data_IF_416785326571
#
_entry.id   IF_416785326571
#
_cell.length_a   1.000
_cell.length_b   1.000
_cell.length_c   1.000
_cell.angle_alpha   90.00
_cell.angle_beta   90.00
_cell.angle_gamma   90.00
#
_symmetry.space_group_name_H-M   'P 1'
#
loop_
_entity.id
_entity.type
_entity.pdbx_description
1 polymer ?
#
# COMPACT_ATOMS: atom_id res chain seq x y z
N UNK A 1 -3.36 -6.65 6.25
CA UNK A 1 -4.71 -7.29 6.20
C UNK A 1 -5.86 -6.71 7.13
N UNK A 2 -6.48 -6.14 8.33
CA UNK A 2 -7.43 -5.60 8.60
C UNK A 2 -7.78 -4.16 7.77
N UNK A 3 -6.77 -3.56 7.48
CA UNK A 3 -6.76 -1.95 6.48
C UNK A 3 -7.96 -1.98 5.69
N UNK A 4 -7.00 -3.20 5.07
CA UNK A 4 -7.64 -3.77 3.79
C UNK A 4 -9.07 -3.81 3.53
N UNK A 5 -9.08 -4.99 4.25
CA UNK A 5 -10.35 -5.63 5.21
C UNK A 5 -11.32 -4.53 5.08
N UNK A 6 -11.16 -3.51 5.87
CA UNK A 6 -11.85 -2.39 6.14
C UNK A 6 -12.46 -1.43 5.23
N UNK A 7 -11.40 -1.33 4.10
CA UNK A 7 -11.58 -0.77 3.09
C UNK A 7 -12.47 -1.18 2.48
N UNK A 8 -12.66 -2.69 1.94
CA UNK A 8 -13.67 -3.19 1.16
C UNK A 8 -14.68 -3.14 1.72
N UNK A 9 -15.06 -3.42 3.25
CA UNK A 9 -16.07 -3.85 3.38
C UNK A 9 -16.89 -2.77 4.01
N UNK A 10 -16.19 -1.42 4.16
CA UNK A 10 -16.66 -0.33 5.36
C UNK A 10 -16.22 1.14 4.35
N UNK A 11 -16.75 0.43 2.72
CA UNK A 11 -16.43 2.17 1.75
C UNK A 11 -17.48 3.24 2.04
N UNK A 12 -18.42 3.30 3.10
CA UNK A 12 -19.39 4.09 3.67
C UNK A 12 -18.84 4.74 4.48
N UNK A 13 -18.04 4.42 5.21
CA UNK A 13 -17.41 4.80 7.05
C UNK A 13 -15.78 5.16 6.47
N UNK A 14 -15.06 5.13 5.82
CA UNK A 14 -14.12 5.37 5.46
C UNK A 14 -13.50 6.05 4.04
N UNK A 15 -13.01 7.29 4.26
CA UNK A 15 -12.36 7.80 2.81
C UNK A 15 -11.07 7.43 2.17
N UNK A 16 -10.42 6.58 3.55
CA UNK A 16 -8.98 6.40 3.04
C UNK A 16 -8.47 4.95 4.15
N UNK A 17 -7.53 4.43 3.29
CA UNK A 17 -7.11 3.51 4.30
C UNK A 17 -5.09 3.95 4.27
N UNK A 18 -4.40 3.55 4.88
CA UNK A 18 -3.14 3.11 5.33
C UNK A 18 -2.67 1.76 5.84
N UNK A 19 -2.07 1.19 4.75
CA UNK A 19 -1.98 -0.18 4.69
C UNK A 19 -0.57 -0.58 4.89
N UNK A 20 0.02 -0.53 6.42
CA UNK A 20 1.07 -0.84 7.04
C UNK A 20 1.86 -2.37 6.90
N UNK A 21 2.35 -2.73 6.16
CA UNK A 21 2.81 -3.81 6.55
C UNK A 21 1.58 -4.84 6.55
N UNK A 22 0.89 -5.09 5.87
CA UNK A 22 -0.70 -6.23 6.20
C UNK A 22 -1.09 -6.45 4.72
N UNK A 23 -0.24 -7.07 3.95
CA UNK A 23 -0.79 -7.55 2.95
C UNK A 23 -1.73 -8.64 3.03
N UNK A 24 -3.14 -9.24 2.15
CA UNK A 24 -3.89 -9.92 2.35
C UNK A 24 -3.15 -11.13 2.14
N UNK A 25 -3.44 -12.36 2.45
CA UNK A 25 -3.31 -13.56 2.63
C UNK A 25 -3.66 -14.26 0.44
N UNK A 26 -2.53 -14.61 0.14
CA UNK A 26 -2.81 -14.88 -1.17
C UNK A 26 -4.05 -15.59 -1.77
N UNK A 27 -4.84 -15.41 -2.48
CA UNK A 27 -6.21 -15.10 -3.00
C UNK A 27 -7.09 -14.56 -2.11
N UNK A 28 -6.79 -13.61 -1.46
CA UNK A 28 -8.07 -13.13 -0.53
C UNK A 28 -8.02 -12.08 -0.64
N UNK A 29 -7.31 -10.95 -1.56
CA UNK A 29 -6.97 -10.07 -2.04
C UNK A 29 -8.55 -9.33 -2.03
N UNK A 30 -9.29 -8.23 -1.48
CA UNK A 30 -10.70 -7.44 -2.03
C UNK A 30 -10.59 -6.31 -2.82
N UNK A 31 -11.23 -6.07 -3.64
CA UNK A 31 -11.48 -4.40 -4.49
C UNK A 31 -12.90 -3.99 -3.99
N UNK A 32 -12.58 -2.94 -3.01
CA UNK A 32 -14.07 -2.16 -2.77
C UNK A 32 -15.11 -1.72 -3.57
N UNK A 33 -15.80 -1.87 -3.74
CA UNK A 33 -16.99 -1.55 -4.58
C UNK A 33 -17.31 -0.06 -4.42
N UNK A 34 -16.90 0.92 -4.00
CA UNK A 34 -16.73 2.25 -4.54
C UNK A 34 -15.18 3.03 -4.59
N UNK A 35 -14.99 3.43 -4.95
CA UNK A 35 -13.38 4.07 -5.34
C UNK A 35 -12.60 4.36 -3.91
N UNK A 36 -11.46 3.98 -3.46
CA UNK A 36 -11.25 4.42 -2.38
C UNK A 36 -9.78 5.28 -2.29
N UNK A 37 -9.44 5.76 -1.45
CA UNK A 37 -8.31 5.92 -2.04
C UNK A 37 -7.02 5.21 -1.08
N UNK A 38 -5.89 4.56 -1.18
CA UNK A 38 -5.36 3.65 -0.32
C UNK A 38 -3.62 4.51 -0.08
N UNK A 39 -2.92 4.24 0.53
CA UNK A 39 -1.55 4.01 0.89
C UNK A 39 -0.98 2.91 1.43
N UNK A 40 -0.62 2.04 0.62
CA UNK A 40 0.24 0.79 0.89
C UNK A 40 1.70 0.74 0.75
N UNK A 41 2.31 0.60 2.27
CA UNK A 41 4.12 -0.06 2.44
C UNK A 41 3.97 -1.29 2.57
N UNK A 42 5.20 -1.56 2.30
CA UNK A 42 5.26 -2.48 2.43
C UNK A 42 7.29 -2.50 2.31
N UNK A 43 7.83 -3.55 3.35
CA UNK A 43 9.33 -3.26 3.59
C UNK A 43 9.58 -4.61 2.94
N UNK A 44 10.72 -4.43 2.23
CA UNK A 44 11.41 -5.27 1.24
C UNK A 44 11.87 -6.57 2.35
N UNK A 45 12.64 -6.72 3.13
CA UNK A 45 13.17 -7.66 4.00
C UNK A 45 12.03 -8.26 4.95
N UNK A 46 10.92 -7.77 4.88
CA UNK A 46 9.88 -8.09 5.92
C UNK A 46 10.22 -9.77 5.46
N UNK A 47 9.94 -10.36 6.40
CA UNK A 47 9.72 -12.56 6.59
C UNK A 47 8.52 -12.37 7.29
N UNK A 48 7.54 -11.64 7.48
CA UNK A 48 6.68 -11.57 8.34
C UNK A 48 5.73 -11.49 7.61
N UNK A 49 5.56 -10.68 6.92
CA UNK A 49 4.68 -10.20 5.38
C UNK A 49 5.05 -9.95 4.53
N UNK A 50 5.66 -10.33 3.76
CA UNK A 50 6.62 -10.01 2.67
C UNK A 50 5.77 -9.30 1.64
N UNK A 51 5.99 -8.29 1.31
CA UNK A 51 5.50 -7.37 0.32
C UNK A 51 5.10 -7.79 -1.39
N UNK A 52 6.66 -9.28 -1.55
CA UNK A 52 6.86 -9.62 -2.98
C UNK A 52 6.17 -11.09 -2.39
N UNK A 53 6.03 -11.73 -3.53
CA UNK A 53 5.77 -13.35 -3.73
C UNK A 53 7.04 -14.32 -3.30
N UNK A 54 7.23 -14.09 -2.26
CA UNK A 54 8.21 -15.04 -1.24
C UNK A 54 7.72 -15.98 -0.09
N UNK A 55 7.90 -16.92 0.21
CA UNK A 55 7.49 -17.48 1.19
C UNK A 55 7.54 -16.87 2.69
N UNK A 56 6.50 -16.48 3.32
CA UNK A 56 6.96 -15.90 4.64
C UNK A 56 7.42 -16.83 5.61
N UNK A 57 7.59 -16.32 6.88
CA UNK A 57 8.13 -17.01 7.93
C UNK A 57 7.40 -17.89 8.92
N UNK A 58 5.59 -17.44 8.44
CA UNK A 58 4.92 -18.36 8.84
C UNK A 58 4.50 -19.52 8.23
N UNK A 59 5.03 -19.77 7.51
CA UNK A 59 4.77 -20.70 6.23
C UNK A 59 3.95 -20.22 4.85
N UNK A 60 3.01 -18.94 4.96
CA UNK A 60 2.34 -19.12 4.24
C UNK A 60 3.29 -17.74 2.62
N UNK A 61 2.21 -18.03 1.98
CA UNK A 61 1.97 -16.87 0.82
C UNK A 61 1.24 -15.72 1.41
N UNK A 62 1.79 -14.46 0.88
CA UNK A 62 0.71 -13.22 1.31
C UNK A 62 0.90 -12.58 -0.41
N UNK A 63 -0.48 -11.83 -0.53
CA UNK A 63 -0.51 -11.15 -1.72
C UNK A 63 0.43 -9.97 -2.16
N UNK A 64 1.40 -10.56 -3.15
CA UNK A 64 2.25 -9.36 -3.87
C UNK A 64 1.22 -8.12 -3.47
N UNK A 65 2.26 -7.18 -2.87
CA UNK A 65 1.83 -5.42 -2.80
C UNK A 65 1.36 -5.19 -4.35
N UNK A 66 2.28 -5.00 -5.04
CA UNK A 66 2.34 -4.89 -6.66
C UNK A 66 0.59 -5.22 -7.17
N UNK A 67 0.17 -6.46 -6.68
CA UNK A 67 -1.05 -6.93 -7.07
C UNK A 67 -2.20 -6.02 -6.75
N UNK A 68 -2.62 -5.91 -5.33
CA UNK A 68 -2.67 -5.59 -5.13
C UNK A 68 -2.97 -3.72 -5.27
N UNK A 69 -2.40 -3.04 -5.83
CA UNK A 69 -2.06 -1.68 -6.32
C UNK A 69 -2.25 -1.97 -7.65
N UNK A 70 -1.88 -2.85 -8.37
CA UNK A 70 -2.50 -3.24 -9.95
C UNK A 70 -4.09 -3.27 -9.96
N UNK A 71 -4.49 -4.14 -9.15
CA UNK A 71 -5.97 -4.26 -9.27
C UNK A 71 -7.36 -3.41 -8.82
N UNK A 72 -6.83 -2.29 -7.99
CA UNK A 72 -7.25 -1.31 -7.15
C UNK A 72 -7.09 0.13 -8.40
N UNK A 73 -5.99 0.40 -8.92
CA UNK A 73 -5.46 1.26 -10.09
C UNK A 73 -6.40 0.76 -11.20
N UNK A 74 -6.98 -0.44 -11.46
CA UNK A 74 -7.26 -1.06 -12.54
C UNK A 74 -9.12 -1.00 -12.47
N UNK A 75 -9.44 -1.11 -11.20
CA UNK A 75 -11.21 -0.96 -10.41
C UNK A 75 -11.17 0.63 -11.11
N UNK A 76 -10.45 1.38 -10.28
CA UNK A 76 -10.84 2.80 -9.88
C UNK A 76 -10.06 3.85 -11.40
N UNK A 77 -9.91 3.07 -12.37
CA UNK A 77 -9.63 3.64 -13.80
C UNK A 77 -7.96 5.12 -13.47
N UNK A 78 -7.80 4.93 -12.69
CA UNK A 78 -6.41 5.60 -12.73
C UNK A 78 -5.43 5.68 -13.84
N UNK A 79 -5.47 6.49 -14.08
CA UNK A 79 -4.87 7.34 -15.89
C UNK A 79 -3.70 7.59 -15.80
N UNK A 80 -2.83 8.09 -14.73
CA UNK A 80 -1.95 9.12 -14.49
C UNK A 80 -1.21 8.26 -13.69
N UNK A 81 0.03 8.25 -13.26
CA UNK A 81 1.24 7.72 -12.47
C UNK A 81 2.32 8.62 -12.19
N UNK A 82 3.35 8.74 -11.24
CA UNK A 82 4.34 9.56 -11.15
C UNK A 82 5.24 7.92 -10.71
N UNK A 83 6.35 8.30 -10.25
CA UNK A 83 7.64 7.18 -9.63
C UNK A 83 8.86 8.22 -9.42
N UNK A 84 8.88 7.89 -8.12
CA UNK A 84 10.13 8.89 -7.22
C UNK A 84 10.77 7.32 -6.74
N UNK A 85 11.89 7.92 -6.43
CA UNK A 85 13.30 7.63 -5.44
C UNK A 85 13.61 8.20 -4.57
N UNK A 86 13.39 7.92 -3.64
CA UNK A 86 14.03 8.65 -2.41
C UNK A 86 14.94 7.92 -1.63
N UNK A 87 16.37 8.09 -1.25
CA UNK A 87 17.29 7.98 -0.72
C UNK A 87 17.88 8.22 0.43
N UNK A 88 17.10 9.38 0.83
CA UNK A 88 17.48 9.69 2.36
C UNK A 88 16.74 10.39 3.22
N UNK A 89 16.22 9.92 3.89
CA UNK A 89 17.25 8.97 4.82
C UNK A 89 16.39 7.58 5.21
N UNK A 90 15.92 7.21 3.81
CA UNK A 90 15.98 5.83 3.46
C UNK A 90 15.49 5.65 2.18
N UNK A 91 15.87 4.48 1.51
CA UNK A 91 15.64 3.92 0.34
C UNK A 91 14.15 3.62 0.12
N UNK A 92 13.61 4.56 -0.56
CA UNK A 92 12.07 3.91 -0.89
C UNK A 92 11.53 4.39 -2.82
N UNK A 93 11.21 3.59 -2.86
CA UNK A 93 10.45 3.94 -4.22
C UNK A 93 9.01 3.81 -4.25
N UNK A 94 8.25 4.92 -4.35
CA UNK A 94 6.77 5.36 -4.44
C UNK A 94 6.31 6.07 -5.79
N UNK A 95 5.17 4.86 -5.94
CA UNK A 95 4.38 4.90 -6.81
C UNK A 95 3.43 5.83 -6.46
N UNK A 96 2.77 6.81 -7.37
CA UNK A 96 1.73 7.32 -6.80
C UNK A 96 0.92 7.62 -8.14
N UNK A 97 -0.42 6.94 -8.44
CA UNK A 97 -1.63 6.71 -9.39
C UNK A 97 -2.73 7.96 -8.62
N UNK A 98 -3.14 8.42 -9.82
CA UNK A 98 -4.09 9.65 -9.75
C UNK A 98 -5.19 9.77 -11.39
N UNK A 99 -5.57 10.72 -11.07
CA UNK A 99 -6.74 10.92 -11.69
C UNK A 99 -7.60 9.87 -12.15
N UNK A 100 -7.73 8.94 -11.12
CA UNK A 100 -8.78 8.19 -10.73
C UNK A 100 -10.33 8.25 -10.45
N UNK A 101 -11.28 7.43 -11.07
CA UNK A 101 -12.71 7.90 -10.71
C UNK A 101 -12.96 8.30 -9.09
N UNK A 102 -13.59 9.46 -9.09
CA UNK A 102 -14.05 9.94 -8.03
C UNK A 102 -12.86 10.87 -6.89
N UNK A 103 -11.62 10.99 -7.99
CA UNK A 103 -10.74 11.80 -7.29
C UNK A 103 -9.67 11.17 -6.34
N UNK A 104 -10.10 9.91 -6.00
CA UNK A 104 -9.21 8.77 -5.25
C UNK A 104 -7.64 8.72 -6.02
N UNK A 105 -6.48 8.48 -4.87
CA UNK A 105 -5.14 7.83 -5.31
C UNK A 105 -4.89 6.88 -4.62
N UNK A 106 -3.56 5.91 -5.31
CA UNK A 106 -3.22 5.27 -5.08
C UNK A 106 -1.82 5.24 -4.66
N UNK A 107 -1.28 4.80 -3.42
CA UNK A 107 0.19 5.58 -3.04
C UNK A 107 0.65 3.80 -2.86
N UNK A 108 1.93 3.46 -3.34
CA UNK A 108 2.44 2.42 -3.36
C UNK A 108 3.94 2.93 -2.62
N UNK A 109 4.35 2.54 -1.86
CA UNK A 109 5.58 2.82 -0.59
C UNK A 109 6.55 1.55 -0.59
N UNK A 110 7.61 1.06 -1.19
CA UNK A 110 8.10 0.01 -0.90
C UNK A 110 9.68 0.66 -0.61
N UNK A 111 10.12 -0.10 0.72
CA UNK A 111 11.13 0.52 1.31
C UNK A 111 11.98 -0.67 1.20
N UNK A 112 12.99 -0.17 0.83
CA UNK A 112 13.99 -1.29 0.30
C UNK A 112 15.09 -1.96 0.95
N UNK A 113 15.50 -1.32 2.29
CA UNK A 113 15.97 -1.69 3.91
C UNK A 113 15.35 -2.08 5.39
N UNK A 114 14.01 -1.67 5.15
CA UNK A 114 13.47 -2.04 6.38
C UNK A 114 12.83 -3.46 6.31
N UNK A 115 12.87 -3.46 7.88
CA UNK A 115 12.32 -4.99 7.99
C UNK A 115 10.77 -4.98 8.67
N UNK A 116 10.11 -6.27 9.18
CA UNK A 116 8.68 -5.46 9.51
C UNK A 116 8.65 -4.64 11.06
N UNK A 117 8.33 -3.43 10.22
CA UNK A 117 8.18 -2.36 11.10
C UNK A 117 8.26 -1.04 10.34
N UNK A 118 7.32 -0.01 11.17
CA UNK A 118 6.94 1.43 10.43
C UNK A 118 8.59 1.95 9.79
N UNK A 119 8.20 3.03 8.83
CA UNK A 119 9.02 3.80 8.27
C UNK A 119 10.03 4.60 8.91
N UNK A 120 11.08 4.40 8.84
CA UNK A 120 12.51 5.63 9.54
C UNK A 120 12.89 6.22 8.90
N UNK A 121 13.43 7.40 9.90
CA UNK A 121 12.40 7.24 11.21
C UNK A 121 11.59 7.84 11.35
N UNK A 122 10.96 7.51 12.69
CA UNK A 122 9.55 7.41 13.07
C UNK A 122 8.75 8.67 12.18
N UNK A 123 9.29 10.38 12.47
CA UNK A 123 8.70 11.16 11.96
C UNK A 123 8.54 11.38 11.28
N UNK A 124 9.23 11.29 10.15
CA UNK A 124 9.57 11.22 8.72
C UNK A 124 8.46 10.03 8.12
N UNK A 125 8.66 9.07 8.34
CA UNK A 125 7.77 7.97 7.89
C UNK A 125 6.57 7.66 8.30
N UNK A 126 5.75 8.54 9.66
CA UNK A 126 4.38 9.28 9.45
C UNK A 126 4.02 10.17 8.17
N UNK A 127 5.17 11.46 8.33
CA UNK A 127 4.82 12.41 7.40
C UNK A 127 4.44 11.50 5.68
N UNK A 128 5.62 10.83 5.36
CA UNK A 128 5.28 9.66 4.58
C UNK A 128 4.13 9.31 3.98
N UNK A 129 3.65 8.66 4.76
CA UNK A 129 2.17 7.93 5.09
C UNK A 129 1.02 8.59 4.63
N UNK A 130 0.90 9.57 5.56
CA UNK A 130 0.14 10.87 5.25
C UNK A 130 0.03 11.82 4.38
N UNK A 131 1.10 12.08 3.70
CA UNK A 131 1.02 13.28 2.67
C UNK A 131 0.45 13.25 1.79
N UNK A 132 0.57 11.25 1.13
CA UNK A 132 -0.73 11.14 -0.19
C UNK A 132 -1.76 11.53 0.02
N UNK A 133 -2.73 11.28 1.65
CA UNK A 133 -4.32 11.52 2.17
C UNK A 133 -4.46 12.78 1.90
N UNK A 134 -3.75 13.69 2.74
CA UNK A 134 -3.75 15.17 3.37
C UNK A 134 -3.36 16.01 2.06
N UNK A 135 -2.44 15.58 1.33
CA UNK A 135 -2.64 16.92 0.30
C UNK A 135 -3.21 16.40 -1.29
#
# INVERSE_FOLDING_TARGET
MLAQAVGCNLTDKVDAIINIEGMQALGMSCIPDKPLTMVIYGAKNDTTVPPEDILASDGYFYEPMKNTVNDWKNAFNCSNSTKKQILNPAEITEEHFYDCSDGVTITSILDHNNDHDWPKPYKWGIDLLFAPILN
#
